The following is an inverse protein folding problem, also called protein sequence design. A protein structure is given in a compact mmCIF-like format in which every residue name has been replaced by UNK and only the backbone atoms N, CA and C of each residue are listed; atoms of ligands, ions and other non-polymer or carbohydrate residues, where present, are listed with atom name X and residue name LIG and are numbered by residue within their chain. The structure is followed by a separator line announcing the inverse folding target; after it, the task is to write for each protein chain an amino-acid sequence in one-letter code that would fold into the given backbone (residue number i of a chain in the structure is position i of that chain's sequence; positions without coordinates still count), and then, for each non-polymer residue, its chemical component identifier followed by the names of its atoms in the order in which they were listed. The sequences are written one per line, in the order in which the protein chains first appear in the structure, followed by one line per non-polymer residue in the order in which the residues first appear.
data_IF_802035547388
#
_entry.id   IF_802035547388
#
_cell.length_a   1.000
_cell.length_b   1.000
_cell.length_c   1.000
_cell.angle_alpha   90.00
_cell.angle_beta   90.00
_cell.angle_gamma   90.00
#
_symmetry.space_group_name_H-M   'P 1'
#
loop_
_entity.id
_entity.type
_entity.pdbx_description
1 polymer ?
#
# COMPACT_ATOMS: atom_id res chain seq x y z
N UNK A 1 30.90 17.50 30.65
CA UNK A 1 31.17 16.31 29.95
C UNK A 1 29.81 15.87 29.08
N UNK A 2 29.78 17.66 28.49
CA UNK A 2 28.39 17.49 27.49
C UNK A 2 29.06 17.59 25.87
N UNK A 3 30.36 18.70 25.82
CA UNK A 3 30.62 19.14 24.76
C UNK A 3 31.58 18.66 24.00
N UNK A 4 32.24 16.90 24.38
CA UNK A 4 33.24 16.16 23.97
C UNK A 4 32.42 15.30 23.18
N UNK A 5 31.21 14.55 23.59
CA UNK A 5 30.22 13.52 22.14
C UNK A 5 30.15 14.24 20.98
N UNK A 6 29.69 15.59 21.21
CA UNK A 6 29.11 16.45 19.86
C UNK A 6 30.30 16.51 18.60
N UNK A 7 31.20 16.92 19.26
CA UNK A 7 32.60 16.98 18.45
C UNK A 7 33.48 15.28 17.68
N UNK A 8 32.70 14.63 18.17
CA UNK A 8 33.28 12.91 17.48
C UNK A 8 32.11 12.83 16.56
N UNK A 9 30.81 12.68 17.08
CA UNK A 9 30.04 12.46 15.75
C UNK A 9 30.46 13.39 14.46
N UNK A 10 30.41 14.55 14.59
CA UNK A 10 30.67 15.34 13.15
C UNK A 10 31.93 14.78 12.39
N UNK A 11 33.10 14.53 13.26
CA UNK A 11 34.11 13.90 12.82
C UNK A 11 33.77 11.89 11.79
N UNK A 12 33.05 11.57 12.59
CA UNK A 12 32.16 10.27 12.12
C UNK A 12 31.51 10.53 10.88
N UNK A 13 30.85 11.93 10.63
CA UNK A 13 30.19 11.86 9.75
C UNK A 13 30.48 12.82 8.59
N UNK A 14 32.02 13.03 8.37
CA UNK A 14 33.14 13.38 7.48
C UNK A 14 32.82 12.63 6.94
N UNK A 15 34.14 11.36 7.61
CA UNK A 15 34.69 9.91 7.63
C UNK A 15 33.74 9.49 6.45
N UNK A 16 32.40 8.95 6.65
CA UNK A 16 31.40 8.26 6.38
C UNK A 16 30.67 9.01 4.93
N UNK A 17 30.56 9.99 4.36
CA UNK A 17 30.87 11.10 3.42
C UNK A 17 32.03 10.89 2.82
N UNK A 18 33.01 10.88 3.12
CA UNK A 18 34.24 10.89 2.44
C UNK A 18 34.48 9.49 1.65
N UNK A 19 34.11 8.34 2.64
CA UNK A 19 34.45 7.02 1.92
C UNK A 19 33.11 6.87 1.26
N UNK A 20 32.09 7.47 1.03
CA UNK A 20 30.93 7.36 -0.24
C UNK A 20 31.10 8.17 -1.53
N UNK A 21 32.01 9.36 -1.05
CA UNK A 21 32.27 9.83 -2.50
C UNK A 21 33.23 8.96 -2.82
N UNK A 22 34.47 8.15 -2.13
CA UNK A 22 35.43 7.75 -2.69
C UNK A 22 35.37 6.58 -3.22
N UNK A 23 34.17 5.64 -2.85
CA UNK A 23 33.50 4.66 -3.42
C UNK A 23 32.40 4.70 -4.65
N UNK A 24 32.12 6.14 -4.96
CA UNK A 24 31.83 6.52 -6.06
C UNK A 24 32.93 7.04 -7.48
N UNK A 25 34.25 7.34 -6.95
CA UNK A 25 35.34 7.49 -7.77
C UNK A 25 36.79 6.83 -7.62
N UNK A 26 36.22 5.27 -7.78
CA UNK A 26 37.34 4.56 -8.22
C UNK A 26 37.11 3.31 -9.37
N UNK A 27 36.68 3.79 -10.26
CA UNK A 27 36.92 2.82 -11.49
C UNK A 27 37.14 3.61 -13.11
N UNK A 28 38.23 3.81 -13.28
CA UNK A 28 39.21 4.85 -14.72
C UNK A 28 38.32 5.50 -15.23
N UNK A 29 39.44 6.40 -15.90
CA UNK A 29 41.06 6.06 -16.45
C UNK A 29 41.46 7.56 -16.49
N UNK A 30 42.72 7.47 -16.76
CA UNK A 30 43.56 8.64 -17.49
C UNK A 30 43.06 7.98 -19.16
N UNK A 31 42.55 9.12 -19.74
CA UNK A 31 42.68 9.56 -21.25
C UNK A 31 41.89 10.63 -21.73
N UNK A 32 42.19 11.79 -21.93
CA UNK A 32 41.67 12.80 -22.74
C UNK A 32 41.20 12.01 -24.30
N UNK A 33 40.25 12.76 -24.53
CA UNK A 33 39.32 12.31 -25.43
C UNK A 33 37.61 11.91 -25.62
N UNK A 34 37.10 12.28 -24.74
CA UNK A 34 35.56 12.46 -25.84
C UNK A 34 34.87 13.40 -25.12
N UNK A 35 34.84 14.40 -25.00
CA UNK A 35 33.55 15.77 -25.02
C UNK A 35 33.20 15.46 -26.03
N UNK A 36 31.96 14.50 -25.78
CA UNK A 36 30.42 14.52 -27.02
C UNK A 36 29.55 13.25 -26.71
N UNK A 37 29.59 12.57 -26.08
CA UNK A 37 28.76 11.55 -25.47
C UNK A 37 27.69 10.98 -24.86
N UNK A 38 28.34 12.23 -23.26
CA UNK A 38 27.92 11.99 -22.12
C UNK A 38 26.27 13.10 -21.55
N UNK A 39 26.32 13.87 -23.16
CA UNK A 39 25.12 14.17 -22.99
C UNK A 39 23.88 13.94 -22.98
N UNK A 40 23.78 12.62 -23.73
CA UNK A 40 22.90 11.90 -24.56
C UNK A 40 22.02 10.92 -23.33
N UNK A 41 22.95 10.08 -22.30
CA UNK A 41 22.76 8.78 -21.77
C UNK A 41 21.96 9.50 -20.57
N UNK A 42 23.09 10.76 -19.86
CA UNK A 42 21.94 11.58 -18.56
C UNK A 42 20.62 12.23 -19.02
N UNK A 43 20.56 12.93 -20.35
CA UNK A 43 19.04 13.06 -20.76
C UNK A 43 18.23 12.06 -21.16
N UNK A 44 18.57 10.97 -21.52
CA UNK A 44 17.96 9.93 -22.09
C UNK A 44 17.36 9.02 -20.23
N UNK A 45 18.39 8.56 -19.82
CA UNK A 45 17.90 7.99 -18.60
C UNK A 45 17.65 9.11 -17.68
N UNK A 46 17.11 10.59 -17.71
CA UNK A 46 16.51 11.25 -17.38
C UNK A 46 15.14 11.43 -17.78
N UNK A 47 14.98 11.30 -18.85
CA UNK A 47 13.87 11.44 -19.58
C UNK A 47 13.00 9.61 -19.52
N UNK A 48 13.39 8.59 -19.12
CA UNK A 48 12.67 7.41 -18.96
C UNK A 48 12.18 7.60 -17.52
N UNK A 49 12.90 7.80 -16.93
CA UNK A 49 12.75 8.15 -15.41
C UNK A 49 11.20 8.92 -15.43
N UNK A 50 11.21 9.78 -15.97
CA UNK A 50 10.04 11.13 -16.38
C UNK A 50 8.74 10.35 -16.48
N UNK A 51 9.32 9.57 -17.83
CA UNK A 51 8.61 8.71 -18.68
C UNK A 51 7.48 7.66 -17.96
N UNK A 52 8.51 6.67 -16.64
CA UNK A 52 8.54 5.90 -16.11
C UNK A 52 7.21 6.41 -14.79
N UNK A 53 7.70 7.44 -14.00
CA UNK A 53 6.65 8.29 -13.49
C UNK A 53 5.49 8.22 -13.62
N UNK A 54 5.80 8.97 -15.04
CA UNK A 54 4.16 9.68 -15.50
C UNK A 54 3.72 8.40 -15.99
N UNK A 55 3.95 6.68 -16.55
CA UNK A 55 2.97 6.12 -16.36
C UNK A 55 2.77 5.23 -15.39
N UNK A 56 3.26 5.33 -14.37
CA UNK A 56 3.39 4.17 -13.09
C UNK A 56 2.17 5.32 -12.03
N UNK A 57 2.04 6.99 -12.48
CA UNK A 57 1.11 7.85 -12.09
C UNK A 57 -0.45 7.57 -12.88
N UNK A 58 -0.26 7.16 -14.04
CA UNK A 58 -1.31 7.10 -14.91
C UNK A 58 -2.25 5.97 -14.12
N UNK A 59 -1.29 4.99 -14.37
CA UNK A 59 -1.64 3.20 -13.80
C UNK A 59 -2.03 3.16 -12.58
N UNK A 60 -1.40 4.00 -12.01
CA UNK A 60 -1.97 3.87 -10.34
C UNK A 60 -3.83 5.15 -10.26
N UNK A 61 -3.52 6.08 -11.11
CA UNK A 61 -4.50 6.83 -11.39
C UNK A 61 -5.64 5.89 -11.15
N UNK A 62 -5.55 5.08 -12.43
CA UNK A 62 -7.21 3.99 -13.00
C UNK A 62 -6.97 3.02 -11.94
N UNK A 63 -5.79 2.46 -11.23
CA UNK A 63 -6.52 1.56 -10.65
C UNK A 63 -7.18 1.93 -9.27
N UNK A 64 -6.32 2.67 -8.89
CA UNK A 64 -7.04 3.84 -7.18
C UNK A 64 -8.48 3.79 -7.69
N UNK A 65 -9.40 4.05 -8.87
CA UNK A 65 -10.44 4.24 -9.35
C UNK A 65 -11.42 2.81 -8.95
N UNK A 66 -10.47 1.66 -10.00
CA UNK A 66 -11.46 0.64 -9.86
C UNK A 66 -11.18 -0.46 -8.61
N UNK A 67 -10.58 0.10 -7.81
CA UNK A 67 -10.42 0.02 -6.06
C UNK A 67 -11.51 0.00 -5.95
N UNK A 68 -11.51 1.79 -5.26
CA UNK A 68 -12.38 2.71 -4.76
C UNK A 68 -13.63 1.89 -4.86
N UNK A 69 -14.13 1.96 -6.32
CA UNK A 69 -15.50 1.61 -6.76
C UNK A 69 -15.83 -0.13 -6.16
N UNK A 70 -15.22 -0.58 -6.61
CA UNK A 70 -15.43 -1.84 -5.74
C UNK A 70 -15.72 -1.71 -4.20
N UNK A 71 -14.77 -1.46 -3.73
CA UNK A 71 -14.42 -1.37 -2.14
C UNK A 71 -15.84 -0.40 -1.34
N UNK A 72 -15.62 0.42 -2.07
CA UNK A 72 -16.96 1.39 -2.19
C UNK A 72 -18.56 0.91 -1.92
N UNK A 73 -18.95 -0.11 -3.14
CA UNK A 73 -20.01 -1.10 -2.86
C UNK A 73 -19.71 -1.89 -2.44
N UNK A 74 -18.82 -2.28 -1.61
CA UNK A 74 -18.63 -3.47 -0.47
C UNK A 74 -19.26 -2.78 0.80
N UNK A 75 -18.15 -1.63 1.00
CA UNK A 75 -18.85 -1.20 2.67
C UNK A 75 -19.77 -0.96 2.22
N UNK A 76 -20.76 0.00 1.38
CA UNK A 76 -22.08 0.49 1.48
C UNK A 76 -23.03 -0.70 1.20
N UNK A 77 -22.93 -1.87 1.18
CA UNK A 77 -24.08 -3.15 0.84
C UNK A 77 -24.70 -2.91 2.10
N UNK A 78 -25.83 -3.76 1.83
CA UNK A 78 -26.49 -3.91 3.01
C UNK A 78 -25.82 -5.05 4.65
N UNK A 79 -25.08 -5.53 4.47
CA UNK A 79 -24.31 -6.07 5.45
C UNK A 79 -23.73 -5.29 6.13
N UNK A 80 -22.86 -4.27 5.30
CA UNK A 80 -21.74 -3.33 5.92
C UNK A 80 -22.35 -2.38 6.66
N UNK A 81 -23.96 -1.93 6.14
CA UNK A 81 -24.83 -0.88 6.43
C UNK A 81 -25.39 -1.24 7.95
N UNK A 82 -26.24 -2.43 7.79
CA UNK A 82 -26.79 -2.53 9.20
C UNK A 82 -25.14 -3.29 10.26
N UNK A 83 -24.32 -3.44 9.53
CA UNK A 83 -23.13 -3.33 10.88
C UNK A 83 -22.89 -2.49 11.75
N UNK A 84 -22.89 -1.32 11.09
CA UNK A 84 -22.67 0.48 11.25
C UNK A 84 -24.06 0.79 12.10
N UNK A 85 -25.05 0.65 11.95
CA UNK A 85 -26.37 1.06 12.48
C UNK A 85 -26.49 0.23 13.54
N UNK A 86 -26.01 -0.86 14.11
CA UNK A 86 -26.43 -1.35 15.17
C UNK A 86 -24.94 -1.84 16.26
N UNK A 87 -23.95 -0.79 16.61
CA UNK A 87 -22.97 -0.50 17.09
C UNK A 87 -23.42 -1.00 18.52
N UNK A 88 -23.09 -2.12 18.84
CA UNK A 88 -22.43 -2.47 20.66
C UNK A 88 -20.74 -2.60 19.95
N UNK A 89 -19.81 -2.49 20.48
CA UNK A 89 -18.60 -2.43 19.88
C UNK A 89 -17.70 -3.95 20.19
N UNK A 90 -18.60 -4.80 19.95
CA UNK A 90 -18.30 -6.08 20.12
C UNK A 90 -18.44 -7.16 19.20
N UNK A 91 -18.81 -6.28 18.00
CA UNK A 91 -19.79 -7.49 16.58
C UNK A 91 -19.61 -6.98 15.67
N UNK A 92 -18.11 -7.30 15.38
CA UNK A 92 -17.55 -6.85 13.99
C UNK A 92 -17.59 -8.44 13.44
N UNK A 93 -19.12 -8.84 12.90
CA UNK A 93 -18.83 -9.98 12.10
C UNK A 93 -17.82 -10.91 11.00
N UNK A 94 -17.56 -11.50 10.71
CA UNK A 94 -16.28 -12.05 9.88
C UNK A 94 -17.28 -13.08 8.46
N UNK A 95 -18.68 -12.83 9.10
CA UNK A 95 -19.95 -13.62 8.14
C UNK A 95 -19.80 -13.15 6.53
N UNK A 96 -19.09 -11.97 6.09
CA UNK A 96 -19.06 -11.61 4.92
C UNK A 96 -18.58 -11.99 4.06
N UNK A 97 -17.00 -12.52 4.72
CA UNK A 97 -16.14 -12.88 4.24
C UNK A 97 -16.46 -14.68 3.55
N UNK A 98 -17.36 -14.36 2.30
CA UNK A 98 -17.46 -15.78 1.71
C UNK A 98 -16.19 -16.22 0.54
N UNK A 99 -16.57 -17.68 0.09
CA UNK A 99 -15.21 -17.70 -0.71
C UNK A 99 -14.81 -17.24 -2.04
N UNK A 100 -16.47 -16.75 -2.55
CA UNK A 100 -16.70 -15.34 -3.79
C UNK A 100 -15.30 -14.26 -3.07
N UNK A 101 -15.91 -13.96 -2.20
CA UNK A 101 -15.29 -12.61 -1.92
C UNK A 101 -13.93 -12.90 -1.49
N UNK A 102 -13.60 -14.25 -0.78
CA UNK A 102 -11.91 -14.55 -1.14
C UNK A 102 -11.42 -14.35 -2.34
N UNK A 103 -12.01 -14.67 -3.29
CA UNK A 103 -11.21 -14.93 -4.97
C UNK A 103 -11.57 -13.70 -5.14
N UNK A 104 -12.32 -12.77 -4.94
CA UNK A 104 -12.16 -11.36 -5.70
C UNK A 104 -11.50 -10.46 -4.16
N UNK A 105 -10.93 -10.55 -3.64
CA UNK A 105 -10.05 -10.43 -2.69
C UNK A 105 -8.60 -10.73 -3.81
N UNK A 106 -8.90 -11.63 -3.80
CA UNK A 106 -7.39 -12.01 -3.95
C UNK A 106 -7.10 -11.72 -5.63
N UNK A 107 -8.11 -11.52 -6.42
CA UNK A 107 -7.79 -10.85 -7.79
C UNK A 107 -7.52 -9.33 -7.51
N UNK A 108 -8.15 -8.45 -6.55
CA UNK A 108 -7.72 -7.01 -6.20
C UNK A 108 -6.37 -7.05 -5.42
N UNK A 109 -5.85 -7.80 -4.99
CA UNK A 109 -4.13 -7.95 -3.99
C UNK A 109 -3.32 -8.33 -5.12
N UNK A 110 -4.20 -8.76 -6.52
CA UNK A 110 -2.84 -9.17 -7.40
C UNK A 110 -2.68 -8.11 -8.17
N UNK A 111 -3.60 -7.50 -8.32
CA UNK A 111 -4.17 -5.85 -9.49
C UNK A 111 -2.97 -4.87 -8.72
N UNK A 112 -3.28 -5.18 -7.91
CA UNK A 112 -2.33 -3.95 -6.54
C UNK A 112 -0.64 -4.75 -6.84
N UNK A 113 -0.44 -5.42 -6.34
CA UNK A 113 0.78 -6.24 -6.43
C UNK A 113 1.59 -5.98 -7.77
N UNK A 114 0.82 -6.52 -8.82
CA UNK A 114 1.04 -5.78 -10.49
C UNK A 114 1.59 -4.49 -10.41
N UNK A 115 0.94 -3.80 -9.83
CA UNK A 115 1.53 -2.15 -10.19
C UNK A 115 2.87 -1.86 -9.14
N UNK A 116 3.44 -2.17 -8.20
CA UNK A 116 3.88 -2.06 -7.10
C UNK A 116 5.34 -2.19 -7.23
N UNK A 117 6.13 -0.93 -7.44
CA UNK A 117 7.77 -1.65 -8.09
C UNK A 117 8.33 -2.26 -7.06
N UNK A 118 9.27 -3.09 -8.27
CA UNK A 118 10.08 -4.19 -7.26
C UNK A 118 10.61 -4.18 -6.50
N UNK A 119 11.65 -2.72 -6.32
CA UNK A 119 12.00 -1.86 -5.14
C UNK A 119 11.09 -0.66 -4.50
N UNK A 120 10.58 -0.42 -3.31
CA UNK A 120 10.41 0.12 -2.69
C UNK A 120 10.99 1.10 -2.36
N UNK A 121 10.46 2.01 -3.18
CA UNK A 121 10.90 3.35 -1.87
C UNK A 121 9.90 3.84 -0.81
N UNK A 122 10.89 4.24 0.27
CA UNK A 122 10.29 5.11 1.15
C UNK A 122 9.81 6.25 1.17
N UNK A 123 10.09 7.10 -0.03
CA UNK A 123 9.95 8.38 -0.28
C UNK A 123 8.58 8.68 -1.44
N UNK A 124 8.16 7.43 -2.10
CA UNK A 124 6.86 7.32 -2.57
C UNK A 124 6.03 6.84 -1.70
N UNK A 125 4.96 8.26 -1.06
CA UNK A 125 3.92 7.98 -0.26
C UNK A 125 2.99 7.06 -0.45
N UNK A 126 2.19 6.57 -1.90
CA UNK A 126 1.35 6.15 -2.52
C UNK A 126 1.64 4.55 -2.68
N UNK A 127 3.05 3.98 -3.08
CA UNK A 127 3.48 2.77 -3.22
C UNK A 127 3.56 2.48 -2.04
N UNK A 128 3.69 2.95 -0.58
CA UNK A 128 3.62 2.77 1.01
C UNK A 128 2.14 2.45 1.10
N UNK A 129 0.92 3.34 0.65
CA UNK A 129 0.03 3.04 0.85
C UNK A 129 -0.72 1.98 -0.03
N UNK A 130 -0.33 1.72 -1.24
CA UNK A 130 -0.70 0.58 -1.82
C UNK A 130 -0.43 -0.54 -1.12
N UNK A 131 0.61 -1.20 -0.79
CA UNK A 131 1.31 -2.23 -0.20
C UNK A 131 0.32 -2.22 1.30
N UNK A 132 0.25 -1.24 2.10
CA UNK A 132 -0.38 -1.19 3.52
C UNK A 132 -1.91 -1.98 2.83
N UNK A 133 -2.71 -1.31 2.01
CA UNK A 133 -3.89 -1.84 1.43
C UNK A 133 -3.57 -3.57 1.04
N UNK A 134 -2.76 -4.03 0.40
CA UNK A 134 -2.25 -5.67 -0.12
C UNK A 134 -2.07 -6.31 1.17
N UNK A 135 -1.05 -5.56 2.35
CA UNK A 135 -1.26 -6.45 3.56
C UNK A 135 -2.91 -6.51 4.27
N UNK A 136 -3.54 -5.35 3.78
CA UNK A 136 -4.75 -6.10 4.81
C UNK A 136 -5.69 -6.13 4.03
N UNK A 137 -5.92 -6.57 2.41
CA UNK A 137 -6.58 -7.22 1.39
C UNK A 137 -6.03 -8.96 2.28
N UNK A 138 -5.13 -9.39 2.45
CA UNK A 138 -4.62 -10.55 2.43
C UNK A 138 -5.22 -10.70 3.70
N UNK A 139 -5.10 -9.79 4.91
CA UNK A 139 -5.29 -10.10 6.36
C UNK A 139 -7.42 -9.95 6.47
N UNK A 140 -8.10 -9.20 5.73
CA UNK A 140 -9.22 -9.37 5.44
C UNK A 140 -9.57 -10.59 4.74
N UNK A 141 -9.36 -11.54 4.20
CA UNK A 141 -9.43 -12.98 3.64
C UNK A 141 -9.45 -13.93 5.10
N UNK A 142 -9.00 -13.52 5.99
CA UNK A 142 -8.25 -14.67 7.07
C UNK A 142 -9.28 -14.96 8.33
N UNK A 143 -10.87 -13.88 8.39
CA UNK A 143 -11.25 -14.03 9.18
C UNK A 143 -11.66 -13.59 10.55
N UNK A 144 -10.06 -12.48 10.84
CA UNK A 144 -9.78 -11.55 11.97
C UNK A 144 -9.92 -10.52 11.74
N UNK A 145 -10.57 -9.42 12.41
CA UNK A 145 -10.49 -8.10 12.09
C UNK A 145 -10.55 -8.01 10.63
N UNK A 146 -11.58 -8.94 9.85
CA UNK A 146 -11.54 -9.40 8.61
C UNK A 146 -12.55 -7.70 8.08
N UNK A 147 -13.52 -7.07 9.00
CA UNK A 147 -14.32 -6.40 8.68
C UNK A 147 -13.70 -4.32 8.56
N UNK A 148 -12.88 -4.30 9.65
CA UNK A 148 -12.00 -3.48 10.14
C UNK A 148 -10.84 -3.15 9.10
N UNK A 149 -10.20 -4.38 8.29
CA UNK A 149 -9.67 -4.31 7.66
C UNK A 149 -9.84 -3.67 6.09
N UNK A 150 -11.45 -4.21 5.85
CA UNK A 150 -11.80 -3.01 4.63
C UNK A 150 -11.86 -2.01 4.95
N UNK A 151 -13.04 -1.22 6.06
CA UNK A 151 -12.65 -0.27 5.96
C UNK A 151 -11.54 0.58 6.38
N UNK A 152 -9.94 0.20 6.75
CA UNK A 152 -9.03 0.49 6.17
C UNK A 152 -8.48 0.97 4.56
N UNK A 153 -8.72 -0.70 4.50
CA UNK A 153 -8.62 -0.23 2.57
C UNK A 153 -9.57 0.35 2.10
N UNK A 154 -10.76 0.50 2.30
CA UNK A 154 -11.53 1.70 2.05
C UNK A 154 -11.31 3.41 2.16
N UNK A 155 -10.78 3.69 3.22
CA UNK A 155 -10.30 4.51 3.78
C UNK A 155 -8.87 5.37 3.10
N UNK A 156 -7.97 4.40 2.96
CA UNK A 156 -6.59 4.51 2.11
C UNK A 156 -7.34 4.71 0.61
N UNK A 157 -7.69 4.22 0.17
CA UNK A 157 -8.31 4.01 -1.20
C UNK A 157 -9.32 5.57 -1.66
N UNK A 158 -10.06 6.14 -0.64
CA UNK A 158 -10.85 7.26 -1.02
C UNK A 158 -10.02 8.22 -0.80
N UNK A 159 -9.10 8.31 0.36
CA UNK A 159 -7.73 9.43 0.34
C UNK A 159 -7.02 9.79 -1.01
N UNK A 160 -6.61 8.91 -1.61
CA UNK A 160 -6.45 8.49 -2.80
C UNK A 160 -6.67 9.19 -4.27
N UNK A 161 -8.37 8.65 -3.91
CA UNK A 161 -9.41 8.77 -5.03
C UNK A 161 -9.47 10.18 -4.96
N UNK A 162 -9.77 10.58 -4.20
CA UNK A 162 -10.18 12.13 -3.52
C UNK A 162 -9.09 13.01 -4.29
N UNK A 163 -7.48 12.25 -4.05
CA UNK A 163 -6.07 13.57 -4.18
C UNK A 163 -5.53 13.19 -6.08
N UNK A 164 -5.83 11.91 -6.00
CA UNK A 164 -5.36 11.90 -7.35
C UNK A 164 -6.02 11.96 -8.83
N UNK A 165 -7.94 11.56 -8.30
CA UNK A 165 -8.92 11.68 -9.38
C UNK A 165 -9.70 12.61 -9.10
N UNK A 166 -9.92 13.38 -7.80
CA UNK A 166 -10.56 14.46 -7.46
C UNK A 166 -12.24 14.08 -7.49
N UNK A 167 -12.26 12.97 -6.84
CA UNK A 167 -13.51 12.01 -6.45
C UNK A 167 -14.01 13.61 -5.74
N UNK A 168 -15.65 13.76 -5.54
CA UNK A 168 -16.32 14.13 -4.90
C UNK A 168 -17.46 13.19 -4.09
N UNK A 169 -16.73 13.06 -2.74
CA UNK A 169 -18.02 12.23 -2.18
C UNK A 169 -19.20 12.25 -1.96
N UNK A 170 -20.42 11.44 -2.30
CA UNK A 170 -21.86 10.98 -2.48
C UNK A 170 -22.16 10.53 -1.13
N UNK A 171 -22.88 11.89 -0.37
CA UNK A 171 -23.26 11.33 1.27
C UNK A 171 -24.63 10.60 0.95
N UNK A 172 -25.05 10.48 -0.09
CA UNK A 172 -26.45 9.30 -0.03
C UNK A 172 -26.51 8.75 -1.44
N UNK A 173 -26.40 7.38 -1.02
CA UNK A 173 -26.26 6.72 -2.26
C UNK A 173 -27.69 6.68 -3.10
N UNK A 174 -27.60 6.13 -4.74
CA UNK A 174 -29.20 5.93 -5.02
C UNK A 174 -30.07 4.92 -5.04
N UNK A 175 -29.72 4.15 -3.89
CA UNK A 175 -31.09 3.76 -2.88
C UNK A 175 -31.39 4.29 -1.30
N UNK A 176 -31.11 5.45 -1.26
CA UNK A 176 -31.04 6.91 -0.53
C UNK A 176 -31.05 7.00 0.85
N UNK A 177 -29.70 5.78 1.17
CA UNK A 177 -29.06 5.07 2.42
C UNK A 177 -27.74 6.35 2.57
N UNK A 178 -27.34 6.62 3.29
CA UNK A 178 -25.91 7.30 3.87
C UNK A 178 -24.77 6.72 3.70
N UNK A 179 -23.67 7.14 2.70
CA UNK A 179 -22.66 6.14 2.16
C UNK A 179 -21.75 6.39 3.68
N UNK A 180 -20.93 5.55 3.76
CA UNK A 180 -20.26 5.76 4.77
C UNK A 180 -19.13 6.70 4.63
N UNK A 181 -18.78 7.58 5.95
CA UNK A 181 -17.72 8.95 5.43
C UNK A 181 -16.44 9.00 6.13
N UNK A 182 -15.56 8.33 5.41
CA UNK A 182 -14.51 8.08 6.44
C UNK A 182 -13.64 9.29 7.16
N UNK A 183 -13.83 10.25 6.66
CA UNK A 183 -13.77 11.57 7.42
C UNK A 183 -14.27 11.66 8.72
N UNK A 184 -15.83 11.89 8.85
CA UNK A 184 -16.49 11.85 10.07
C UNK A 184 -16.90 10.58 10.66
N UNK A 185 -17.21 9.43 10.24
CA UNK A 185 -17.50 8.21 10.60
C UNK A 185 -16.49 7.30 11.27
N UNK A 186 -14.39 8.23 10.90
CA UNK A 186 -14.17 6.97 11.00
C UNK A 186 -13.71 6.54 12.52
N UNK A 187 -13.49 8.01 13.27
CA UNK A 187 -12.75 7.74 14.96
C UNK A 187 -14.44 7.62 15.62
N UNK A 188 -15.79 7.51 15.15
CA UNK A 188 -16.90 7.18 15.88
C UNK A 188 -16.77 5.61 15.65
N UNK A 189 -16.72 5.17 14.69
CA UNK A 189 -16.62 3.44 14.60
C UNK A 189 -15.16 2.77 15.17
N UNK A 190 -14.32 3.40 15.08
CA UNK A 190 -12.89 3.07 15.42
C UNK A 190 -12.32 3.71 16.20
N UNK A 191 -12.34 4.12 17.20
CA UNK A 191 -11.77 4.55 18.50
C UNK A 191 -10.55 3.98 18.79
N UNK A 192 -9.28 4.88 18.55
CA UNK A 192 -7.71 4.74 18.75
C UNK A 192 -7.01 3.66 19.78
N UNK A 193 -8.26 3.33 20.50
CA UNK A 193 -7.55 1.93 21.64
C UNK A 193 -6.83 0.76 20.78
N UNK A 194 -7.38 0.74 20.05
CA UNK A 194 -6.38 -0.60 19.50
C UNK A 194 -5.71 -0.48 18.23
N UNK A 195 -4.14 -0.12 18.93
CA UNK A 195 -3.00 -0.18 17.69
C UNK A 195 -3.01 -0.86 17.19
N UNK A 196 -2.95 -1.83 16.04
CA UNK A 196 -2.98 -3.26 15.57
C UNK A 196 -1.38 -2.77 14.92
N UNK A 197 -0.18 -3.70 15.35
CA UNK A 197 0.53 -3.94 14.68
C UNK A 197 0.79 -3.96 13.13
N UNK A 198 1.02 -3.26 12.02
CA UNK A 198 1.20 -3.58 10.38
C UNK A 198 2.06 -4.73 10.89
N UNK A 199 1.65 -6.08 10.21
CA UNK A 199 2.69 -7.20 9.76
C UNK A 199 3.49 -5.95 9.17
N UNK A 200 5.12 -6.65 9.09
CA UNK A 200 6.17 -6.72 8.28
C UNK A 200 5.97 -7.64 7.04
N UNK A 201 6.45 -7.49 5.69
CA UNK A 201 6.68 -7.65 4.52
C UNK A 201 7.54 -9.00 4.66
N UNK A 202 8.17 -9.64 5.75
CA UNK A 202 8.20 -10.83 5.88
C UNK A 202 7.63 -11.74 6.52
N UNK A 203 6.92 -11.01 7.26
CA UNK A 203 5.98 -11.96 8.54
C UNK A 203 4.75 -12.12 7.43
N UNK A 204 4.22 -11.35 6.29
CA UNK A 204 3.20 -11.43 5.51
C UNK A 204 4.15 -12.46 4.09
N UNK A 205 5.04 -12.23 3.78
CA UNK A 205 5.35 -13.44 3.04
C UNK A 205 5.46 -15.09 3.70
N UNK A 206 5.78 -15.11 4.71
CA UNK A 206 6.02 -16.12 5.58
C UNK A 206 4.24 -17.14 5.73
N UNK A 207 3.08 -15.84 6.17
CA UNK A 207 1.77 -16.03 5.90
C UNK A 207 1.03 -16.69 4.60
N UNK A 208 1.55 -15.94 3.79
CA UNK A 208 1.60 -16.67 2.02
C UNK A 208 1.99 -17.72 1.93
N UNK A 209 3.08 -18.07 2.17
CA UNK A 209 3.51 -19.24 1.91
C UNK A 209 3.06 -20.46 2.96
N UNK A 210 2.72 -20.30 3.70
CA UNK A 210 1.89 -21.45 4.88
C UNK A 210 0.83 -21.39 4.60
N UNK A 211 -0.36 -20.06 4.09
CA UNK A 211 -1.52 -20.57 3.32
C UNK A 211 -1.62 -21.30 2.41
N UNK A 212 -1.00 -21.12 1.32
CA UNK A 212 -0.68 -22.02 -0.05
C UNK A 212 0.01 -23.41 0.40
N UNK A 213 0.55 -24.11 1.34
CA UNK A 213 0.79 -25.24 1.60
C UNK A 213 -0.44 -26.29 2.27
N UNK A 214 -1.71 -25.83 2.56
CA UNK A 214 -3.24 -26.15 3.21
C UNK A 214 -3.88 -26.16 1.82
N UNK A 215 -3.42 -26.00 0.68
CA UNK A 215 -4.57 -25.76 -0.63
C UNK A 215 -3.59 -26.81 -1.53
N UNK A 216 -2.92 -27.94 -0.94
CA UNK A 216 -2.79 -29.05 -1.53
C UNK A 216 -3.90 -29.93 -1.70
N UNK A 217 -3.78 -31.02 -2.77
CA UNK A 217 -5.55 -32.06 -2.46
C UNK A 217 -4.68 -33.06 -2.60
N UNK A 218 -4.30 -33.55 -1.46
CA UNK A 218 -3.60 -34.90 -0.78
C UNK A 218 -5.15 -35.73 -1.05
N UNK A 219 -5.44 -36.02 -2.25
CA UNK A 219 -6.30 -37.02 -2.28
C UNK A 219 -5.87 -37.50 -3.87
N UNK A 220 -5.27 -37.72 -4.33
CA UNK A 220 -4.84 -38.91 -5.63
C UNK A 220 -4.09 -39.81 -4.89
N UNK A 221 -4.71 -40.81 -4.01
CA UNK A 221 -3.91 -42.41 -4.01
C UNK A 221 -5.63 -43.17 -2.90
N UNK A 222 -5.96 -44.03 -3.67
CA UNK A 222 -6.82 -45.17 -4.09
C UNK A 222 -8.21 -45.20 -4.70
#
# INVERSE_FOLDING_TARGET
MKKLVISLFSIILVFVLIFFLNSFSSNGKNNEARKNEVSNASVEASSKAVEEDEAFTREAKQLIAEQFEYFHSLINSDFFYQSRMNMAADSFSDDWVTNQVKEELHTKAVEIDNLLPEELDSSNELSQDLLQVLIRLNQASSSVDSQRNIYHIYKILYEHHVDLNQYEFEEVASNGRENFNPEEEWEEIFPETEEQTVKTEAELQEEIEKGIEHVTPSDEAE
#
